data_IF_989960462433
#
_entry.id   IF_989960462433
#
_cell.length_a   1.000
_cell.length_b   1.000
_cell.length_c   1.000
_cell.angle_alpha   90.00
_cell.angle_beta   90.00
_cell.angle_gamma   90.00
#
_symmetry.space_group_name_H-M   'P 1'
#
loop_
_entity.id
_entity.type
_entity.pdbx_description
1 polymer ?
#
# COMPACT_ATOMS: atom_id res chain seq x y z
N UNK A 1 15.58 0.74 56.00
CA UNK A 1 16.04 1.19 54.86
C UNK A 1 15.79 2.78 54.89
N UNK A 2 16.76 2.76 54.96
CA UNK A 2 17.31 4.85 55.69
C UNK A 2 16.73 5.47 54.17
N UNK A 3 16.20 6.72 54.92
CA UNK A 3 16.54 7.94 53.66
C UNK A 3 17.78 8.01 52.92
N UNK A 4 18.76 7.97 53.77
CA UNK A 4 20.51 7.92 53.28
C UNK A 4 20.07 7.19 52.15
N UNK A 5 20.00 5.70 52.52
CA UNK A 5 19.99 4.51 51.62
C UNK A 5 19.63 4.56 50.26
N UNK A 6 18.35 5.25 50.52
CA UNK A 6 17.16 5.49 48.97
C UNK A 6 17.95 6.62 48.18
N UNK A 7 18.19 7.48 48.77
CA UNK A 7 19.23 8.63 48.08
C UNK A 7 20.49 8.30 47.33
N UNK A 8 21.20 7.09 47.94
CA UNK A 8 22.64 6.46 47.27
C UNK A 8 22.04 5.46 46.36
N UNK A 9 21.21 4.80 46.33
CA UNK A 9 19.81 3.77 45.37
C UNK A 9 19.53 5.07 44.17
N UNK A 10 19.15 6.12 44.22
CA UNK A 10 18.64 6.74 42.91
C UNK A 10 19.58 7.03 41.71
N UNK A 11 20.63 7.24 41.89
CA UNK A 11 21.70 7.21 40.79
C UNK A 11 22.02 6.18 40.03
N UNK A 12 22.15 4.78 40.72
CA UNK A 12 22.33 4.14 40.26
C UNK A 12 21.40 2.90 39.76
N UNK A 13 19.94 3.25 39.98
CA UNK A 13 18.79 2.74 39.43
C UNK A 13 18.54 3.64 38.30
N UNK A 14 18.49 4.75 38.36
CA UNK A 14 18.58 6.16 36.72
C UNK A 14 19.60 5.31 36.04
N UNK A 15 21.23 5.31 36.06
CA UNK A 15 21.81 4.85 35.28
C UNK A 15 21.98 3.06 34.59
N UNK A 16 21.23 2.61 35.14
CA UNK A 16 20.42 1.29 34.80
C UNK A 16 19.47 1.32 34.07
N UNK A 17 18.39 2.18 34.24
CA UNK A 17 17.33 2.46 33.47
C UNK A 17 16.95 2.93 32.17
N UNK A 18 17.52 4.21 32.44
CA UNK A 18 17.89 5.15 31.63
C UNK A 18 18.70 4.46 29.92
N UNK A 19 19.35 3.56 29.90
CA UNK A 19 19.81 3.18 28.71
C UNK A 19 18.82 2.05 28.23
N UNK A 20 18.14 1.58 29.08
CA UNK A 20 17.44 0.67 28.63
C UNK A 20 15.71 1.18 28.50
N UNK A 21 15.40 2.52 28.71
CA UNK A 21 14.42 2.82 28.04
C UNK A 21 14.72 3.43 26.79
N UNK A 22 15.78 4.20 26.41
CA UNK A 22 16.29 4.59 25.47
C UNK A 22 16.58 3.77 24.06
N UNK A 23 16.77 2.58 24.41
CA UNK A 23 16.49 1.13 23.63
C UNK A 23 15.60 0.84 23.17
N UNK A 24 14.45 0.91 24.36
CA UNK A 24 13.09 0.40 24.09
C UNK A 24 12.57 1.24 23.20
N UNK A 25 12.68 2.69 23.45
CA UNK A 25 12.44 3.91 22.55
C UNK A 25 12.68 3.96 20.82
N UNK A 26 14.05 3.38 20.97
CA UNK A 26 14.57 3.50 19.61
C UNK A 26 13.57 2.49 18.81
N UNK A 27 14.03 0.72 19.23
CA UNK A 27 12.89 -0.21 19.07
C UNK A 27 11.50 0.42 18.46
N UNK A 28 10.91 0.97 19.60
CA UNK A 28 9.71 1.17 19.57
C UNK A 28 9.35 2.17 18.14
N UNK A 29 10.31 3.31 18.08
CA UNK A 29 10.40 4.61 16.80
C UNK A 29 10.65 3.67 15.53
N UNK A 30 11.31 3.18 15.50
CA UNK A 30 11.46 2.21 14.17
C UNK A 30 11.27 1.50 13.92
N UNK A 31 10.26 0.55 14.92
CA UNK A 31 8.89 -0.24 14.27
C UNK A 31 7.71 0.55 14.06
N UNK A 32 7.13 1.76 14.60
CA UNK A 32 6.47 2.55 14.39
C UNK A 32 6.57 3.09 13.16
N UNK A 33 7.42 3.60 12.85
CA UNK A 33 7.65 4.52 12.19
C UNK A 33 8.14 4.19 10.60
N UNK A 34 8.91 2.59 10.66
CA UNK A 34 9.34 2.23 9.28
C UNK A 34 7.74 1.42 8.65
N UNK A 35 6.37 0.86 9.68
CA UNK A 35 5.40 0.01 8.75
C UNK A 35 4.31 1.59 8.47
N UNK A 36 4.42 2.85 9.54
CA UNK A 36 3.66 3.75 9.27
C UNK A 36 3.31 4.00 7.61
N UNK A 37 4.37 4.37 6.65
CA UNK A 37 4.25 4.79 5.05
C UNK A 37 3.80 3.65 4.31
N UNK A 38 4.38 2.12 4.89
CA UNK A 38 3.59 1.24 4.20
C UNK A 38 2.00 0.99 4.63
N UNK A 39 1.58 0.91 5.36
CA UNK A 39 0.20 1.39 5.91
C UNK A 39 -0.38 2.69 5.63
N UNK A 40 0.10 3.48 5.43
CA UNK A 40 -0.62 5.02 4.46
C UNK A 40 -0.66 4.50 3.20
N UNK A 41 0.22 3.89 2.66
CA UNK A 41 0.30 3.30 1.01
C UNK A 41 -1.09 2.18 0.66
N UNK A 42 -1.33 1.42 1.34
CA UNK A 42 -2.04 0.67 1.65
C UNK A 42 -3.40 1.05 1.89
N UNK A 43 -3.30 2.41 2.84
CA UNK A 43 -4.75 3.21 2.68
C UNK A 43 -5.27 3.58 1.88
N UNK A 44 -4.12 4.49 1.21
CA UNK A 44 -4.47 5.08 -0.07
C UNK A 44 -4.73 4.54 -1.47
N UNK A 45 -3.82 3.61 -1.29
CA UNK A 45 -4.54 2.17 -2.54
C UNK A 45 -5.89 2.17 -2.31
N UNK A 46 -6.44 1.34 -1.12
CA UNK A 46 -7.97 0.98 -0.55
C UNK A 46 -8.81 2.17 -1.11
N UNK A 47 -8.29 3.48 -0.62
CA UNK A 47 -9.46 4.40 -0.50
C UNK A 47 -9.74 4.91 -2.36
N UNK A 48 -8.34 4.90 -2.76
CA UNK A 48 -8.52 5.23 -4.42
C UNK A 48 -9.45 4.20 -4.98
N UNK A 49 -9.49 3.28 -4.71
CA UNK A 49 -9.83 1.75 -5.40
C UNK A 49 -11.68 1.85 -4.97
N UNK A 50 -11.56 2.62 -4.14
CA UNK A 50 -13.00 2.37 -3.48
C UNK A 50 -14.24 3.53 -4.25
N UNK A 51 -13.19 4.86 -3.81
CA UNK A 51 -13.83 5.87 -4.67
C UNK A 51 -13.72 5.76 -6.13
N UNK A 52 -13.03 5.17 -6.95
CA UNK A 52 -13.29 4.89 -8.42
C UNK A 52 -13.94 3.79 -8.48
N UNK A 53 -14.33 2.87 -8.17
CA UNK A 53 -15.80 1.76 -8.54
C UNK A 53 -16.90 2.59 -7.99
N UNK A 54 -16.83 3.56 -6.79
CA UNK A 54 -17.79 4.28 -6.55
C UNK A 54 -18.51 5.00 -7.42
N UNK A 55 -17.70 5.77 -8.32
CA UNK A 55 -17.71 6.89 -9.25
C UNK A 55 -18.04 6.39 -10.66
N UNK A 56 -17.52 5.02 -10.86
CA UNK A 56 -17.72 3.71 -12.16
C UNK A 56 -19.45 3.83 -11.94
N UNK A 57 -19.82 3.14 -10.47
CA UNK A 57 -21.41 2.71 -10.60
C UNK A 57 -21.69 3.89 -10.78
N UNK A 58 -21.59 5.57 -9.74
CA UNK A 58 -22.81 6.35 -9.80
C UNK A 58 -23.20 7.20 -11.18
N UNK A 59 -21.52 7.02 -11.92
CA UNK A 59 -22.00 7.61 -13.44
C UNK A 59 -22.46 6.74 -14.04
N UNK A 60 -23.91 6.72 -14.82
CA UNK A 60 -24.95 5.98 -15.69
C UNK A 60 -23.65 6.73 -16.93
N UNK A 61 -23.16 6.16 -17.97
CA UNK A 61 -22.51 6.52 -18.88
C UNK A 61 -22.44 7.61 -19.92
N UNK A 62 -23.26 8.45 -19.24
CA UNK A 62 -23.51 9.83 -19.78
C UNK A 62 -22.40 10.98 -19.35
N UNK A 63 -21.58 10.60 -18.48
CA UNK A 63 -20.58 11.80 -17.93
C UNK A 63 -19.08 11.37 -19.02
N UNK A 64 -18.31 11.99 -19.38
CA UNK A 64 -17.31 12.25 -19.94
C UNK A 64 -15.94 11.95 -19.41
N UNK A 65 -14.76 10.49 -19.83
CA UNK A 65 -13.94 10.19 -19.11
C UNK A 65 -13.15 11.20 -17.93
N UNK A 66 -13.03 12.29 -18.97
CA UNK A 66 -12.11 13.32 -18.12
C UNK A 66 -13.09 14.33 -16.66
N UNK A 67 -13.81 14.01 -16.69
CA UNK A 67 -15.09 14.70 -15.53
C UNK A 67 -15.03 13.80 -14.46
N UNK A 68 -15.01 12.47 -14.63
CA UNK A 68 -15.29 11.05 -14.23
C UNK A 68 -13.78 10.92 -12.79
N UNK A 69 -12.71 11.65 -14.12
CA UNK A 69 -11.09 11.80 -13.66
C UNK A 69 -11.51 12.28 -12.70
N UNK A 70 -11.54 13.64 -13.08
CA UNK A 70 -11.67 15.62 -11.99
C UNK A 70 -12.47 14.89 -10.46
N UNK A 71 -13.88 14.62 -10.89
CA UNK A 71 -14.62 13.59 -9.74
C UNK A 71 -13.73 12.98 -8.61
N UNK A 72 -12.81 11.93 -9.45
CA UNK A 72 -12.19 11.02 -8.42
C UNK A 72 -11.05 11.62 -7.54
N UNK A 73 -10.74 12.49 -8.84
CA UNK A 73 -9.53 13.61 -7.87
C UNK A 73 -9.96 13.94 -6.60
N UNK A 74 -11.09 14.71 -6.59
CA UNK A 74 -11.32 15.54 -6.07
C UNK A 74 -12.05 15.23 -4.42
N UNK A 75 -12.93 13.82 -4.80
CA UNK A 75 -13.14 12.76 -3.85
C UNK A 75 -12.17 12.32 -3.05
N UNK A 76 -11.15 11.06 -3.89
CA UNK A 76 -10.22 10.94 -2.94
C UNK A 76 -9.72 12.13 -2.30
N UNK A 77 -9.62 13.51 -2.48
CA UNK A 77 -8.42 14.87 -2.03
C UNK A 77 -9.42 14.69 -0.80
N UNK A 78 -10.44 15.17 -0.72
CA UNK A 78 -11.58 15.25 0.44
C UNK A 78 -10.97 14.09 0.91
N UNK A 79 -11.86 12.66 1.01
CA UNK A 79 -11.63 11.41 1.33
C UNK A 79 -10.30 11.16 2.58
N UNK A 80 -9.17 11.50 1.66
CA UNK A 80 -7.69 11.54 2.58
C UNK A 80 -7.36 12.65 3.06
N UNK A 81 -7.93 13.80 3.12
CA UNK A 81 -7.50 14.99 3.66
C UNK A 81 -8.67 15.35 5.05
N UNK A 82 -9.71 14.48 5.29
CA UNK A 82 -10.17 13.75 6.16
C UNK A 82 -9.91 12.79 6.96
N UNK A 83 -8.91 12.00 6.77
CA UNK A 83 -8.52 10.87 7.59
C UNK A 83 -7.04 11.72 7.72
N UNK A 84 -6.59 13.19 7.47
CA UNK A 84 -5.28 13.81 8.14
C UNK A 84 -4.33 13.52 7.30
N UNK A 85 -4.35 12.83 5.76
CA UNK A 85 -3.49 12.27 4.74
C UNK A 85 -3.37 13.37 3.71
N UNK A 86 -2.40 14.22 3.79
CA UNK A 86 -2.01 15.25 2.34
C UNK A 86 -1.05 14.51 1.66
N UNK A 87 -1.74 14.45 0.59
CA UNK A 87 -0.90 13.58 -0.90
C UNK A 87 -1.09 14.79 -1.82
N UNK A 88 -0.59 15.11 -3.27
CA UNK A 88 -0.49 15.31 -4.00
C UNK A 88 -1.62 15.17 -5.06
N UNK A 89 -2.28 16.34 -5.54
CA UNK A 89 -3.79 15.78 -6.52
C UNK A 89 -2.54 15.31 -7.80
N UNK A 90 -1.75 15.48 -7.81
CA UNK A 90 -0.54 14.02 -9.28
C UNK A 90 -0.15 13.40 -8.90
N UNK A 91 -0.29 12.63 -7.64
CA UNK A 91 0.03 11.02 -6.81
C UNK A 91 -1.04 10.43 -7.10
N UNK A 92 -2.29 11.29 -6.57
CA UNK A 92 -3.74 10.50 -6.53
C UNK A 92 -3.96 10.39 -8.22
N UNK A 93 -3.97 11.15 -8.86
CA UNK A 93 -4.17 11.32 -10.31
C UNK A 93 -3.38 9.66 -10.74
N UNK A 94 -2.16 9.64 -10.73
CA UNK A 94 -1.32 8.61 -11.35
C UNK A 94 -2.08 7.06 -10.09
N UNK A 95 -2.34 6.99 -9.16
CA UNK A 95 -3.44 6.16 -8.67
C UNK A 95 -4.30 5.98 -9.05
N UNK A 96 -5.21 6.95 -9.34
CA UNK A 96 -6.39 6.99 -9.68
C UNK A 96 -6.65 5.73 -11.00
N UNK A 97 -5.39 6.29 -12.34
CA UNK A 97 -5.02 5.37 -13.35
C UNK A 97 -4.49 3.87 -12.88
N UNK A 98 -3.88 4.28 -12.18
CA UNK A 98 -3.46 2.27 -11.82
C UNK A 98 -4.86 1.93 -11.40
N UNK A 99 -5.81 2.28 -10.58
CA UNK A 99 -6.86 1.59 -10.38
C UNK A 99 -7.74 1.17 -11.38
N UNK A 100 -8.17 2.42 -11.98
CA UNK A 100 -8.90 1.90 -13.59
C UNK A 100 -7.97 1.00 -14.30
N UNK A 101 -6.92 1.08 -14.14
CA UNK A 101 -5.82 0.21 -15.32
C UNK A 101 -6.29 -1.20 -14.55
N UNK A 102 -5.77 -1.23 -13.17
CA UNK A 102 -6.07 -2.97 -12.69
C UNK A 102 -7.68 -3.25 -12.68
N UNK A 103 -8.45 -2.65 -12.42
CA UNK A 103 -10.39 -2.61 -12.66
C UNK A 103 -10.64 -2.95 -14.34
N UNK A 104 -9.92 -2.90 -15.18
CA UNK A 104 -9.64 -3.15 -16.70
C UNK A 104 -9.12 -4.78 -16.67
N UNK A 105 -7.89 -4.36 -16.03
CA UNK A 105 -7.36 -6.11 -16.15
C UNK A 105 -8.31 -7.21 -15.58
N UNK A 106 -8.66 -6.77 -14.39
CA UNK A 106 -9.15 -7.97 -13.82
C UNK A 106 -10.96 -8.37 -14.58
N UNK A 107 -11.13 -7.00 -15.24
CA UNK A 107 -12.07 -7.71 -16.63
C UNK A 107 -12.13 -8.62 -17.37
N UNK A 108 -10.66 -8.44 -18.09
CA UNK A 108 -10.14 -9.28 -18.87
C UNK A 108 -9.86 -10.82 -18.46
N UNK A 109 -9.48 -10.97 -17.42
CA UNK A 109 -9.16 -12.15 -16.85
C UNK A 109 -10.32 -13.17 -17.36
N UNK A 110 -10.09 -14.57 -17.63
CA UNK A 110 -11.21 -14.97 -18.04
C UNK A 110 -11.91 -15.91 -16.26
N UNK A 111 -13.12 -15.31 -16.59
CA UNK A 111 -13.41 -16.06 -15.17
C UNK A 111 -13.43 -17.82 -15.28
N UNK A 112 -12.88 -18.59 -14.76
CA UNK A 112 -12.95 -19.82 -14.44
C UNK A 112 -13.76 -19.96 -13.34
N UNK A 113 -14.86 -20.32 -13.68
CA UNK A 113 -16.25 -20.41 -12.81
C UNK A 113 -16.36 -22.14 -12.56
N UNK A 114 -15.44 -22.16 -10.96
CA UNK A 114 -14.81 -23.48 -10.84
C UNK A 114 -16.03 -23.26 -9.70
N UNK A 115 -17.23 -23.73 -10.08
CA UNK A 115 -18.34 -23.90 -9.21
C UNK A 115 -17.76 -25.69 -8.54
N UNK A 116 -17.43 -25.16 -7.33
CA UNK A 116 -17.07 -26.50 -6.40
C UNK A 116 -16.71 -26.11 -4.69
N UNK A 117 -18.35 -26.49 -4.22
CA UNK A 117 -18.75 -26.26 -2.78
C UNK A 117 -17.89 -27.51 -1.86
N UNK A 118 -16.58 -26.90 -1.25
CA UNK A 118 -15.98 -28.13 -0.76
C UNK A 118 -14.81 -26.98 0.94
N UNK A 119 -15.54 -27.40 1.72
CA UNK A 119 -14.84 -26.49 2.84
C UNK A 119 -13.46 -27.02 3.30
N UNK A 120 -12.49 -26.27 2.31
CA UNK A 120 -11.01 -26.56 2.94
C UNK A 120 -10.34 -25.21 3.36
N UNK A 121 -10.01 -25.20 4.49
CA UNK A 121 -8.99 -23.93 4.98
C UNK A 121 -8.51 -23.31 4.02
N UNK A 122 -8.71 -21.50 3.67
CA UNK A 122 -7.78 -20.79 2.76
C UNK A 122 -6.20 -21.10 3.38
N UNK A 123 -5.63 -21.41 2.19
CA UNK A 123 -4.06 -21.38 2.33
C UNK A 123 -3.47 -19.97 1.87
N UNK A 124 -2.80 -19.18 2.10
CA UNK A 124 -2.44 -17.89 1.83
C UNK A 124 -1.81 -17.86 0.25
N UNK A 125 -2.80 -17.17 -0.26
CA UNK A 125 -2.10 -17.04 -2.02
C UNK A 125 -1.26 -15.87 -2.06
N UNK A 126 -0.28 -16.02 -1.93
CA UNK A 126 1.31 -15.06 -2.64
C UNK A 126 0.94 -15.63 -4.65
N UNK A 127 1.28 -14.21 -4.72
CA UNK A 127 0.93 -14.16 -6.43
C UNK A 127 2.54 -14.72 -6.39
N UNK A 128 2.26 -15.31 -7.45
CA UNK A 128 3.63 -15.66 -8.37
C UNK A 128 3.56 -14.56 -9.58
N UNK A 129 4.83 -13.61 -9.39
CA UNK A 129 4.97 -13.17 -10.53
C UNK A 129 5.74 -13.55 -11.53
N UNK A 130 5.54 -13.83 -13.07
CA UNK A 130 6.12 -14.67 -13.93
C UNK A 130 6.87 -13.08 -14.77
N UNK A 131 8.35 -13.24 -14.65
CA UNK A 131 8.75 -12.26 -15.51
C UNK A 131 9.02 -13.16 -16.69
N UNK A 132 8.64 -12.10 -17.97
CA UNK A 132 8.66 -13.09 -19.24
C UNK A 132 10.32 -12.93 -19.67
N UNK A 133 10.31 -14.59 -19.78
CA UNK A 133 11.98 -14.52 -20.15
C UNK A 133 12.71 -13.65 -21.78
N UNK A 134 13.22 -13.61 -21.47
CA UNK A 134 13.91 -12.12 -22.18
C UNK A 134 13.92 -13.03 -23.82
N UNK A 135 13.75 -12.92 -25.29
CA UNK A 135 13.63 -13.57 -26.46
C UNK A 135 14.79 -13.10 -26.94
N UNK A 136 15.36 -14.93 -27.47
CA UNK A 136 16.87 -14.58 -27.56
C UNK A 136 16.96 -13.69 -29.12
N UNK A 137 18.03 -12.58 -28.96
CA UNK A 137 18.29 -11.59 -29.85
C UNK A 137 18.95 -12.37 -31.45
N UNK A 138 18.29 -12.78 -32.67
CA UNK A 138 18.86 -13.01 -33.50
C UNK A 138 20.54 -12.20 -34.25
N UNK A 139 20.95 -12.86 -34.12
CA UNK A 139 22.17 -12.58 -34.91
C UNK A 139 22.17 -13.00 -36.25
N UNK A 140 22.60 -11.65 -37.27
CA UNK A 140 22.06 -12.35 -38.51
C UNK A 140 23.79 -12.46 -38.80
N UNK A 141 23.54 -14.12 -39.32
CA UNK A 141 24.89 -14.40 -39.82
C UNK A 141 25.13 -13.43 -41.85
N UNK A 142 26.34 -12.99 -41.30
CA UNK A 142 27.34 -12.59 -42.42
C UNK A 142 28.03 -13.40 -42.71
N UNK A 143 27.12 -13.98 -44.52
CA UNK A 143 28.53 -15.13 -45.00
C UNK A 143 29.44 -14.20 -45.86
N UNK A 144 30.48 -14.34 -45.63
CA UNK A 144 31.78 -13.63 -46.76
C UNK A 144 31.39 -14.65 -48.05
N UNK A 145 31.43 -13.83 -48.97
CA UNK A 145 31.98 -14.77 -49.89
C UNK A 145 33.22 -14.11 -50.89
#
# INVERSE_FOLDING_TARGET
>A
MTRADLMQLLPTIVTIVLPLLISLSGVLYKNLVQHLPEQRRTLVEQVVRTVVTAIEQATNSAMENADKKQAAILLVQRTLRDLGLKVSPDTIAIMIEAAVYAMKQDKMAPQNTTNTSTPYAPTPYYPTYYYPTPMPTYQPIYTHA
#
